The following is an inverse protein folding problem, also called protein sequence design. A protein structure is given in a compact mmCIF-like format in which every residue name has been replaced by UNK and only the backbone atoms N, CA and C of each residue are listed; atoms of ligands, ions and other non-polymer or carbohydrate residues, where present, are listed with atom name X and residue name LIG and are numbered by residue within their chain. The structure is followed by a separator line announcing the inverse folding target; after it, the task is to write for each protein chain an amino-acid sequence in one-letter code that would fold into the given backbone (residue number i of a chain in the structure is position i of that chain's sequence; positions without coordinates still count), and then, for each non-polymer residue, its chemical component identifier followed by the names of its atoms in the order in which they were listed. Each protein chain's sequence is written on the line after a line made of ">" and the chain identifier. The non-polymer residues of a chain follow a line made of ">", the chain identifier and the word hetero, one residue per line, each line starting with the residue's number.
data_IF_512651130678
#
_entry.id   IF_512651130678
#
_cell.length_a   1.000
_cell.length_b   1.000
_cell.length_c   1.000
_cell.angle_alpha   90.00
_cell.angle_beta   90.00
_cell.angle_gamma   90.00
#
_symmetry.space_group_name_H-M   'P 1'
#
loop_
_entity.id
_entity.type
_entity.pdbx_description
1 polymer ?
#
# COMPACT_ATOMS: atom_id res chain seq x y z
N UNK A 1 7.62 9.37 -14.36
CA UNK A 1 7.35 8.88 -13.07
C UNK A 1 6.07 9.31 -12.40
N UNK A 2 5.62 8.65 -12.19
CA UNK A 2 3.74 8.66 -11.45
C UNK A 2 3.38 7.61 -11.01
N UNK A 3 3.32 8.09 -9.53
CA UNK A 3 3.21 6.57 -8.41
C UNK A 3 1.76 7.25 -8.04
N UNK A 4 0.83 6.39 -8.19
CA UNK A 4 -0.45 7.16 -6.99
C UNK A 4 -0.64 5.98 -5.68
N UNK A 5 -0.64 6.68 -4.60
CA UNK A 5 -1.04 6.42 -3.83
C UNK A 5 -2.72 6.92 -2.76
N UNK A 6 -3.27 5.99 -2.29
CA UNK A 6 -4.59 6.06 -1.58
C UNK A 6 -4.02 6.39 -0.27
N UNK A 7 -2.84 7.07 -0.07
CA UNK A 7 -3.37 7.63 1.60
C UNK A 7 -2.85 9.09 1.30
N UNK A 8 -3.76 10.00 1.65
CA UNK A 8 -3.68 11.45 1.81
C UNK A 8 -3.59 11.51 3.37
N UNK A 9 -2.73 11.88 3.89
CA UNK A 9 -2.69 12.34 5.28
C UNK A 9 -3.82 13.24 4.49
N UNK A 10 -4.69 12.96 5.79
CA UNK A 10 -6.25 14.15 5.93
C UNK A 10 -6.08 15.52 5.94
N UNK A 11 -5.02 16.31 6.18
CA UNK A 11 -4.70 17.38 6.60
C UNK A 11 -4.41 18.50 5.22
N UNK A 12 -3.78 17.64 4.11
CA UNK A 12 -3.90 18.58 2.66
C UNK A 12 -5.34 18.58 1.99
N UNK A 13 -6.28 17.89 2.30
CA UNK A 13 -6.58 17.31 1.04
C UNK A 13 -7.86 17.94 1.81
N UNK A 14 -8.51 18.02 3.06
CA UNK A 14 -9.46 18.45 4.10
C UNK A 14 -10.30 19.28 3.24
N UNK A 15 -10.45 20.64 2.19
CA UNK A 15 -10.71 21.54 1.84
C UNK A 15 -11.54 21.76 0.18
N UNK A 16 -11.39 20.41 -0.14
CA UNK A 16 -11.38 20.10 -1.65
C UNK A 16 -12.62 19.32 -1.82
N UNK A 17 -13.35 19.61 -2.89
CA UNK A 17 -15.06 19.26 -3.39
C UNK A 17 -14.65 18.30 -4.16
N UNK A 18 -13.36 17.71 -4.51
CA UNK A 18 -13.58 16.97 -5.00
C UNK A 18 -13.60 15.36 -4.80
N UNK A 19 -14.09 14.73 -6.11
CA UNK A 19 -14.75 13.34 -5.15
C UNK A 19 -12.95 12.07 -5.19
N UNK A 20 -14.03 11.33 -3.93
CA UNK A 20 -12.92 10.81 -3.69
C UNK A 20 -12.56 8.63 -3.76
N UNK A 21 -12.25 7.97 -3.27
CA UNK A 21 -11.96 7.31 -3.59
C UNK A 21 -13.60 6.09 -2.90
N UNK A 22 -13.97 6.65 -2.01
CA UNK A 22 -15.26 6.22 -1.60
C UNK A 22 -16.26 5.87 -3.22
N UNK A 23 -16.47 7.74 -3.41
CA UNK A 23 -17.61 7.76 -4.63
C UNK A 23 -16.70 7.17 -6.11
N UNK A 24 -15.91 6.74 -6.11
CA UNK A 24 -15.55 6.32 -7.55
C UNK A 24 -15.64 4.28 -7.24
N UNK A 25 -15.50 3.90 -5.68
CA UNK A 25 -15.59 2.94 -5.52
C UNK A 25 -17.73 2.54 -5.23
N UNK A 26 -18.41 3.50 -4.99
CA UNK A 26 -19.58 3.46 -4.98
C UNK A 26 -19.80 3.80 -6.38
N UNK A 27 -19.26 4.45 -7.77
CA UNK A 27 -19.46 4.71 -8.65
C UNK A 27 -20.18 5.38 -9.14
N UNK A 28 -20.39 6.56 -8.29
CA UNK A 28 -20.40 8.57 -8.19
C UNK A 28 -19.95 8.95 -8.65
N UNK A 29 -18.61 8.38 -8.99
CA UNK A 29 -17.44 9.57 -9.98
C UNK A 29 -16.51 8.40 -10.62
N UNK A 30 -15.57 9.30 -11.44
CA UNK A 30 -15.01 8.19 -12.60
C UNK A 30 -13.27 8.55 -11.45
N UNK A 31 -12.27 7.67 -11.76
CA UNK A 31 -11.11 7.60 -11.23
C UNK A 31 -10.91 8.85 -11.73
N UNK A 32 -10.82 9.41 -13.18
CA UNK A 32 -10.06 10.34 -13.75
C UNK A 32 -9.98 11.98 -13.03
N UNK A 33 -11.84 12.07 -12.45
CA UNK A 33 -12.60 12.80 -12.45
C UNK A 33 -12.10 13.28 -10.76
N UNK A 34 -11.32 11.77 -9.95
CA UNK A 34 -10.64 12.07 -8.64
C UNK A 34 -9.50 12.00 -8.21
N UNK A 35 -8.73 11.74 -9.49
CA UNK A 35 -6.95 12.01 -9.35
C UNK A 35 -6.53 13.36 -8.99
N UNK A 36 -6.15 13.73 -8.31
CA UNK A 36 -5.45 14.82 -8.24
C UNK A 36 -4.25 14.79 -8.26
N UNK A 37 -3.38 15.96 -8.71
CA UNK A 37 -1.74 16.27 -9.28
C UNK A 37 -1.16 16.76 -7.75
N UNK A 38 -0.75 16.15 -7.08
CA UNK A 38 0.73 16.59 -5.79
C UNK A 38 1.95 16.69 -6.69
N UNK A 39 2.64 17.92 -6.16
CA UNK A 39 3.93 18.20 -6.28
C UNK A 39 5.40 16.70 -6.16
N UNK A 40 4.74 16.27 -5.60
CA UNK A 40 5.21 14.18 -5.74
C UNK A 40 4.17 13.52 -6.37
N UNK A 41 3.66 13.26 -7.43
CA UNK A 41 3.27 12.61 -7.96
C UNK A 41 1.21 12.70 -8.03
N UNK A 42 0.72 11.44 -8.26
CA UNK A 42 -0.59 11.73 -8.19
C UNK A 42 -1.17 11.00 -6.90
N UNK A 43 -2.18 11.51 -6.64
CA UNK A 43 -3.24 11.04 -5.28
C UNK A 43 -4.76 10.78 -5.61
N UNK A 44 -5.48 9.34 -5.66
CA UNK A 44 -7.03 8.90 -5.55
C UNK A 44 -6.78 9.57 -3.62
N UNK A 45 -7.56 10.46 -3.38
CA UNK A 45 -7.57 10.53 -2.28
C UNK A 45 -9.16 10.13 -1.93
N UNK A 46 -8.77 9.54 -0.09
CA UNK A 46 -10.10 8.90 0.38
C UNK A 46 -10.17 9.68 1.93
N UNK A 47 -11.12 9.25 2.45
CA UNK A 47 -11.99 9.86 3.56
C UNK A 47 -12.26 9.12 4.71
N UNK A 48 -12.91 9.29 5.26
CA UNK A 48 -13.96 8.43 6.79
C UNK A 48 -14.94 8.34 6.09
N UNK A 49 -15.70 7.97 4.68
CA UNK A 49 -16.38 7.82 4.25
C UNK A 49 -16.33 6.65 3.61
N UNK A 50 -14.87 6.66 2.90
CA UNK A 50 -14.72 5.14 2.87
C UNK A 50 -15.13 3.89 3.66
N UNK A 51 -15.16 3.79 4.70
CA UNK A 51 -14.92 3.08 5.78
C UNK A 51 -16.76 2.59 5.85
N UNK A 52 -17.78 3.57 5.15
CA UNK A 52 -19.33 3.54 5.02
C UNK A 52 -19.30 2.34 3.74
N UNK A 53 -18.30 2.27 2.68
CA UNK A 53 -18.23 1.93 1.93
C UNK A 53 -18.71 0.21 2.23
N UNK A 54 -17.73 0.06 2.91
CA UNK A 54 -17.92 -1.80 3.59
C UNK A 54 -19.62 -2.28 3.67
N UNK A 55 -20.85 -1.48 4.22
CA UNK A 55 -21.68 -2.05 4.62
C UNK A 55 -22.50 -1.29 2.96
N UNK A 56 -22.60 -0.24 2.60
CA UNK A 56 -23.33 -0.23 1.11
C UNK A 56 -22.47 -1.35 0.30
N UNK A 57 -22.01 -1.65 -0.02
CA UNK A 57 -21.21 -2.67 -0.92
C UNK A 57 -21.72 -4.12 -0.66
N UNK A 58 -21.99 -4.30 0.10
CA UNK A 58 -22.96 -5.51 0.72
C UNK A 58 -23.97 -6.32 -0.27
N UNK A 59 -24.73 -5.63 -0.82
CA UNK A 59 -25.43 -5.88 -1.79
C UNK A 59 -25.30 -5.42 -3.03
N UNK A 60 -24.24 -4.89 -3.28
CA UNK A 60 -23.57 -4.39 -5.16
C UNK A 60 -23.31 -5.75 -5.96
N UNK A 61 -23.58 -5.91 -6.90
CA UNK A 61 -23.23 -7.03 -7.52
C UNK A 61 -21.84 -6.69 -8.34
N UNK A 62 -20.69 -7.60 -8.05
CA UNK A 62 -19.55 -7.37 -8.85
C UNK A 62 -18.90 -6.81 -7.98
N UNK A 63 -19.12 -6.18 -6.14
CA UNK A 63 -18.82 -5.57 -5.57
C UNK A 63 -17.49 -5.76 -5.25
N UNK A 64 -16.35 -6.99 -5.51
CA UNK A 64 -15.03 -7.24 -5.58
C UNK A 64 -14.25 -6.49 -6.58
N UNK A 65 -14.80 -5.94 -7.53
CA UNK A 65 -14.34 -5.49 -9.20
C UNK A 65 -14.57 -3.86 -8.77
N UNK A 66 -15.51 -3.41 -8.18
CA UNK A 66 -15.30 -2.21 -8.47
C UNK A 66 -14.19 -1.05 -8.45
N UNK A 67 -13.21 -1.03 -7.62
CA UNK A 67 -12.11 -0.60 -7.98
C UNK A 67 -10.98 -0.90 -8.84
N UNK A 68 -11.19 -2.41 -9.18
CA UNK A 68 -10.03 -2.73 -10.98
C UNK A 68 -10.91 -2.27 -11.86
N UNK A 69 -12.38 -1.93 -11.87
CA UNK A 69 -13.17 -1.31 -12.76
C UNK A 69 -12.54 -0.02 -13.04
N UNK A 70 -12.28 0.82 -12.22
CA UNK A 70 -12.11 2.32 -11.78
C UNK A 70 -10.62 2.55 -12.26
N UNK A 71 -9.91 1.60 -12.02
CA UNK A 71 -8.57 1.58 -12.10
C UNK A 71 -8.01 1.39 -13.41
N UNK A 72 -9.01 0.52 -13.98
CA UNK A 72 -8.65 0.02 -15.21
C UNK A 72 -8.92 1.28 -16.20
N UNK A 73 -9.74 1.95 -16.29
CA UNK A 73 -9.83 3.74 -16.77
C UNK A 73 -8.81 4.44 -17.25
N UNK A 74 -7.55 4.29 -15.85
CA UNK A 74 -6.40 5.26 -16.04
C UNK A 74 -5.46 4.30 -16.00
N UNK A 75 -5.11 3.14 -16.06
CA UNK A 75 -4.41 2.41 -15.64
C UNK A 75 -3.02 2.78 -16.91
N UNK A 76 -3.10 2.93 -18.07
CA UNK A 76 -1.81 3.31 -18.70
C UNK A 76 -1.42 4.97 -18.77
N UNK A 77 -1.80 5.70 -17.66
CA UNK A 77 -1.63 6.93 -17.70
C UNK A 77 -0.23 7.13 -16.52
N UNK A 78 -0.15 5.88 -16.06
CA UNK A 78 1.01 5.27 -14.88
C UNK A 78 1.83 4.37 -15.07
N UNK A 79 2.84 4.27 -14.91
CA UNK A 79 4.34 3.62 -14.87
C UNK A 79 3.60 2.67 -13.55
N UNK A 80 3.40 2.98 -12.25
CA UNK A 80 3.10 2.53 -11.09
C UNK A 80 1.42 2.62 -10.19
N UNK A 81 0.61 2.18 -9.81
CA UNK A 81 -0.39 2.44 -8.91
C UNK A 81 -0.22 1.64 -7.88
N UNK A 82 0.07 2.20 -6.94
CA UNK A 82 0.25 2.00 -5.52
C UNK A 82 -1.40 1.91 -4.37
N UNK A 83 -1.54 0.88 -4.13
CA UNK A 83 -3.03 1.01 -3.45
C UNK A 83 -2.87 0.28 -2.10
N UNK A 84 -2.86 1.57 -1.47
CA UNK A 84 -2.71 1.08 0.46
C UNK A 84 -3.91 1.14 1.08
N UNK A 85 -3.70 -0.30 1.52
CA UNK A 85 -5.06 -1.15 2.25
C UNK A 85 -5.12 -0.97 3.76
N UNK A 86 -6.47 -1.15 4.51
CA UNK A 86 -6.81 -1.04 5.87
C UNK A 86 -5.65 -2.30 6.42
N UNK A 87 -5.75 -2.28 7.48
CA UNK A 87 -4.88 -4.11 8.25
C UNK A 87 -6.26 -5.23 8.28
N UNK A 88 -7.73 -5.05 7.54
CA UNK A 88 -8.55 -5.77 7.62
C UNK A 88 -8.56 -6.28 6.53
N UNK A 89 -9.04 -7.66 6.42
CA UNK A 89 -9.58 -8.80 5.20
C UNK A 89 -10.85 -7.93 4.58
N UNK A 90 -11.53 -6.97 4.61
CA UNK A 90 -12.79 -6.54 4.49
C UNK A 90 -13.03 -6.26 2.82
N UNK A 91 -14.12 -6.04 2.12
CA UNK A 91 -14.54 -5.86 1.03
C UNK A 91 -13.67 -4.81 0.52
N UNK A 92 -12.68 -3.85 0.84
CA UNK A 92 -12.04 -3.08 0.30
C UNK A 92 -10.52 -3.05 -0.04
N UNK A 93 -10.08 -4.08 1.22
CA UNK A 93 -8.82 -5.46 0.78
C UNK A 93 -9.15 -6.17 -0.38
N UNK A 94 -10.52 -6.76 -0.86
CA UNK A 94 -10.68 -7.68 -1.85
C UNK A 94 -11.08 -6.83 -2.99
N UNK A 95 -11.34 -5.54 -3.23
CA UNK A 95 -11.04 -4.60 -3.79
C UNK A 95 -9.35 -4.40 -4.77
N UNK A 96 -8.62 -4.05 -3.76
CA UNK A 96 -7.33 -3.65 -4.18
C UNK A 96 -6.84 -5.24 -4.58
N UNK A 97 -7.13 -6.42 -4.12
CA UNK A 97 -6.28 -7.93 -4.62
C UNK A 97 -6.95 -7.63 -5.67
N UNK A 98 -8.12 -7.54 -6.79
CA UNK A 98 -9.03 -7.76 -7.59
C UNK A 98 -7.84 -6.78 -8.92
N UNK A 99 -8.14 -4.99 -8.28
CA UNK A 99 -7.32 -4.33 -8.88
C UNK A 99 -5.73 -4.48 -9.51
N UNK A 100 -4.77 -4.81 -8.08
CA UNK A 100 -3.70 -5.17 -7.69
C UNK A 100 -2.76 -6.52 -8.89
N UNK A 101 -1.71 -6.07 -9.27
CA UNK A 101 -1.07 -6.92 -10.61
C UNK A 101 -0.01 -8.02 -8.94
N UNK A 102 0.26 -7.18 -8.03
CA UNK A 102 1.20 -7.63 -7.01
C UNK A 102 1.00 -7.04 -5.40
N UNK A 103 2.00 -7.84 -4.74
CA UNK A 103 1.57 -7.19 -3.01
C UNK A 103 2.97 -7.12 -2.61
N UNK A 104 3.13 -5.83 -2.74
CA UNK A 104 4.24 -5.35 -1.69
C UNK A 104 3.95 -5.52 -0.09
N UNK A 105 4.37 -6.28 0.57
CA UNK A 105 4.16 -6.73 1.93
C UNK A 105 5.10 -5.91 3.40
N UNK A 106 4.79 -4.64 4.03
CA UNK A 106 5.57 -4.57 4.83
C UNK A 106 4.64 -4.77 5.93
N UNK A 107 6.10 -5.17 6.68
CA UNK A 107 6.39 -6.10 8.08
C UNK A 107 7.14 -5.48 8.88
N UNK A 108 6.43 -5.43 10.14
CA UNK A 108 7.28 -5.07 11.26
C UNK A 108 8.15 -6.27 11.87
N UNK A 109 8.96 -6.23 12.50
CA UNK A 109 10.12 -7.36 13.21
C UNK A 109 9.41 -7.98 14.35
N UNK A 110 8.34 -7.53 14.82
CA UNK A 110 7.93 -8.55 15.69
C UNK A 110 7.50 -9.98 16.02
N UNK A 111 6.63 -10.21 16.90
CA UNK A 111 6.20 -11.49 17.43
C UNK A 111 5.39 -12.13 15.99
N UNK A 112 4.42 -11.60 16.17
CA UNK A 112 3.13 -11.61 15.52
C UNK A 112 3.57 -12.12 13.47
N UNK A 113 4.80 -11.52 13.54
CA UNK A 113 4.98 -11.19 11.79
C UNK A 113 5.03 -12.52 11.07
N UNK A 114 5.03 -13.67 11.63
CA UNK A 114 5.41 -14.67 11.09
C UNK A 114 4.02 -15.12 10.64
N UNK A 115 2.78 -15.45 11.78
CA UNK A 115 1.54 -15.65 11.91
C UNK A 115 0.86 -14.52 11.25
N UNK A 116 1.04 -13.29 11.03
CA UNK A 116 0.43 -12.39 10.03
C UNK A 116 0.71 -12.52 8.63
N UNK A 117 1.58 -13.33 8.53
CA UNK A 117 2.38 -13.36 7.02
C UNK A 117 1.74 -15.08 6.62
N UNK A 118 1.45 -16.20 7.44
CA UNK A 118 1.30 -17.19 7.21
C UNK A 118 -0.45 -16.75 6.54
N UNK A 119 -1.21 -16.00 7.25
CA UNK A 119 -2.19 -15.66 7.34
C UNK A 119 -3.14 -14.71 6.33
N UNK A 120 -2.04 -13.82 5.83
CA UNK A 120 -1.86 -13.25 4.88
C UNK A 120 -1.94 -13.89 3.20
N UNK A 121 -0.77 -14.80 3.20
CA UNK A 121 -0.32 -16.20 2.26
C UNK A 121 -1.36 -16.59 2.00
N UNK A 122 -2.22 -16.69 2.74
CA UNK A 122 -4.17 -17.89 2.97
C UNK A 122 -5.16 -17.29 2.04
N UNK A 123 -5.10 -15.70 2.31
CA UNK A 123 -5.88 -14.78 2.19
C UNK A 123 -5.72 -14.74 0.78
N UNK A 124 -4.17 -13.93 0.23
CA UNK A 124 -3.98 -14.33 -1.18
C UNK A 124 -3.99 -15.50 -2.25
N UNK A 125 -3.89 -16.40 -1.50
CA UNK A 125 -4.06 -17.81 -2.65
C UNK A 125 -5.70 -18.24 -2.76
N UNK A 126 -6.50 -17.25 -1.67
CA UNK A 126 -7.87 -17.36 -1.86
C UNK A 126 -8.18 -16.14 -3.06
N UNK A 127 -8.30 -15.51 -2.86
CA UNK A 127 -7.96 -14.49 -3.89
C UNK A 127 -7.59 -14.39 -5.66
N UNK A 128 -6.22 -15.00 -5.25
CA UNK A 128 -6.20 -15.32 -6.85
C UNK A 128 -6.93 -16.87 -7.06
N UNK A 129 -7.53 -17.06 -6.62
CA UNK A 129 -8.21 -18.54 -6.61
C UNK A 129 -9.69 -18.14 -7.58
N UNK A 130 -10.12 -17.44 -6.97
CA UNK A 130 -11.43 -16.86 -7.35
C UNK A 130 -11.36 -15.82 -7.54
N UNK A 131 -10.90 -14.73 -7.38
CA UNK A 131 -10.87 -13.06 -7.93
C UNK A 131 -9.76 -13.27 -8.99
N UNK A 132 -8.63 -12.90 -8.79
CA UNK A 132 -7.22 -12.63 -9.59
C UNK A 132 -6.49 -13.47 -9.54
N UNK A 133 -6.41 -14.43 -10.45
CA UNK A 133 -5.44 -15.23 -10.92
C UNK A 133 -4.04 -14.78 -10.91
N UNK A 134 -4.05 -13.50 -11.66
CA UNK A 134 -2.53 -13.33 -11.74
C UNK A 134 -2.07 -12.67 -10.20
N UNK A 135 -2.77 -12.28 -9.24
CA UNK A 135 -2.31 -12.23 -8.33
C UNK A 135 -0.82 -12.58 -6.94
N UNK A 136 -0.18 -12.02 -7.27
CA UNK A 136 1.35 -12.68 -6.46
C UNK A 136 1.40 -12.14 -5.46
N UNK A 137 2.47 -12.25 -4.32
CA UNK A 137 3.26 -11.40 -3.48
C UNK A 137 4.83 -11.32 -4.22
N UNK A 138 4.67 -10.38 -4.72
CA UNK A 138 6.36 -9.39 -5.12
C UNK A 138 7.20 -9.37 -3.82
N UNK A 139 7.03 -8.68 -2.81
CA UNK A 139 7.99 -8.83 -1.55
C UNK A 139 7.63 -8.43 -0.47
N UNK A 140 8.10 -8.59 0.77
CA UNK A 140 7.67 -8.00 1.86
C UNK A 140 9.39 -7.35 2.16
N UNK A 141 8.95 -6.17 3.01
CA UNK A 141 10.16 -5.23 3.31
C UNK A 141 9.91 -5.18 4.81
N UNK A 142 11.01 -5.48 5.30
CA UNK A 142 10.79 -5.08 6.67
C UNK A 142 11.15 -3.59 7.14
N UNK A 143 9.84 -3.03 8.19
CA UNK A 143 9.96 -2.02 8.75
C UNK A 143 9.70 -2.17 10.36
N UNK A 144 10.54 -0.55 10.40
CA UNK A 144 10.36 -0.93 11.91
C UNK A 144 11.42 -1.79 13.00
N UNK A 145 12.60 -1.64 11.70
CA UNK A 145 13.44 -2.58 12.21
C UNK A 145 14.85 -1.74 12.97
N UNK A 146 15.16 -2.58 14.14
CA UNK A 146 15.76 -2.12 15.01
C UNK A 146 17.05 -2.88 15.26
N UNK A 147 18.57 -2.81 14.81
CA UNK A 147 19.47 -3.74 14.62
C UNK A 147 19.84 -3.78 16.39
N UNK A 148 19.75 -2.89 17.01
CA UNK A 148 19.99 -3.03 18.46
C UNK A 148 19.45 -3.88 19.06
N UNK A 149 18.10 -4.45 18.65
CA UNK A 149 17.36 -5.88 19.22
C UNK A 149 17.57 -6.83 18.62
N UNK A 150 18.18 -7.90 19.33
CA UNK A 150 18.28 -9.33 18.84
C UNK A 150 17.00 -9.75 18.79
N UNK A 151 16.19 -9.67 19.04
CA UNK A 151 14.60 -10.27 18.46
C UNK A 151 14.42 -9.36 17.17
N UNK A 152 14.59 -8.20 16.69
CA UNK A 152 14.27 -7.58 15.81
C UNK A 152 15.47 -8.58 14.78
N UNK A 153 16.63 -9.12 14.92
CA UNK A 153 17.54 -9.85 13.86
C UNK A 153 16.90 -11.15 13.70
N UNK A 154 16.71 -11.89 14.99
CA UNK A 154 16.23 -13.42 14.67
C UNK A 154 14.91 -13.25 13.76
N UNK A 155 14.06 -12.14 13.76
CA UNK A 155 12.41 -12.46 13.28
C UNK A 155 13.16 -12.26 11.74
N UNK A 156 14.14 -11.57 11.28
CA UNK A 156 14.63 -10.85 10.20
C UNK A 156 15.10 -12.18 9.44
N UNK A 157 15.84 -12.95 10.31
CA UNK A 157 16.41 -14.00 9.46
C UNK A 157 15.68 -14.58 9.42
N UNK A 158 14.61 -15.70 10.37
CA UNK A 158 13.46 -16.33 9.94
C UNK A 158 12.83 -15.68 8.69
N UNK A 159 12.23 -14.82 8.80
CA UNK A 159 11.66 -14.73 7.37
C UNK A 159 12.01 -14.60 6.13
N UNK A 160 13.70 -14.51 5.93
CA UNK A 160 14.62 -14.81 4.72
C UNK A 160 14.96 -16.16 4.66
N UNK A 161 15.10 -17.27 5.82
CA UNK A 161 14.89 -18.27 5.49
C UNK A 161 13.80 -19.15 5.11
N UNK A 162 12.42 -18.51 5.51
CA UNK A 162 11.53 -18.94 4.96
C UNK A 162 11.01 -18.60 3.90
N UNK A 163 11.10 -17.28 3.14
CA UNK A 163 10.94 -16.86 2.15
C UNK A 163 11.91 -16.72 1.32
N UNK A 164 12.97 -16.32 1.40
CA UNK A 164 14.23 -16.19 0.53
C UNK A 164 14.14 -14.85 -0.26
N UNK A 165 14.23 -14.80 -1.11
CA UNK A 165 14.65 -14.04 -2.56
C UNK A 165 13.30 -13.00 -2.07
N UNK A 166 11.97 -13.08 -2.05
CA UNK A 166 11.15 -12.69 -1.47
C UNK A 166 11.20 -11.19 -0.14
N UNK A 167 11.97 -11.43 0.61
CA UNK A 167 12.41 -10.77 1.34
C UNK A 167 13.16 -9.54 0.90
N UNK A 168 13.11 -8.35 1.14
CA UNK A 168 13.75 -7.14 0.61
C UNK A 168 14.76 -6.99 1.41
N UNK A 169 16.15 -7.35 0.60
CA UNK A 169 17.55 -6.68 1.51
C UNK A 169 17.48 -5.54 2.02
N UNK A 170 17.12 -4.80 1.36
CA UNK A 170 16.59 -3.42 1.94
C UNK A 170 15.35 -3.51 3.39
N UNK A 171 15.38 -2.36 4.49
CA UNK A 171 14.72 -2.57 5.78
C UNK A 171 14.95 -1.06 6.12
N UNK A 172 13.51 -1.04 6.17
CA UNK A 172 13.27 0.75 7.17
C UNK A 172 13.24 0.68 8.70
N UNK A 173 14.46 1.38 9.11
CA UNK A 173 14.65 1.22 10.32
C UNK A 173 13.82 2.21 10.74
N UNK A 174 13.46 1.78 12.52
CA UNK A 174 12.61 2.91 13.14
C UNK A 174 13.45 3.83 13.37
N UNK A 175 12.77 4.92 13.05
CA UNK A 175 13.26 6.38 12.73
C UNK A 175 12.30 7.53 12.98
N UNK A 176 12.62 8.44 14.08
CA UNK A 176 11.22 9.76 14.63
C UNK A 176 10.70 10.37 13.47
N UNK A 177 11.80 10.84 12.32
CA UNK A 177 11.81 11.54 11.42
C UNK A 177 10.42 10.89 10.56
N UNK A 178 10.70 9.66 10.28
CA UNK A 178 9.47 8.87 9.40
C UNK A 178 7.74 8.82 10.10
N UNK A 179 7.90 9.28 11.43
CA UNK A 179 6.79 9.55 12.09
C UNK A 179 5.80 10.91 12.51
N UNK A 180 7.18 11.67 12.52
CA UNK A 180 7.24 13.54 12.21
C UNK A 180 6.45 13.90 10.57
N UNK A 181 6.64 13.63 9.52
CA UNK A 181 6.92 13.64 8.32
C UNK A 181 4.93 13.57 8.48
N UNK A 182 4.40 12.82 8.32
CA UNK A 182 2.69 13.04 7.99
C UNK A 182 2.84 13.83 8.36
N UNK A 183 2.49 14.12 9.71
CA UNK A 183 1.82 15.46 10.71
C UNK A 183 2.29 16.33 10.06
N UNK A 184 3.35 17.11 9.31
CA UNK A 184 3.40 18.11 8.28
C UNK A 184 3.08 18.07 7.13
N UNK A 185 2.60 17.29 6.68
CA UNK A 185 1.76 16.71 4.89
C UNK A 185 2.59 16.60 4.71
N UNK A 186 4.24 16.11 4.48
CA UNK A 186 5.21 15.90 3.39
C UNK A 186 5.32 14.71 3.74
N UNK A 187 6.25 14.28 2.80
CA UNK A 187 7.02 12.65 2.28
C UNK A 187 8.18 13.11 2.60
N UNK A 188 9.13 11.99 3.36
CA UNK A 188 10.05 11.83 4.62
C UNK A 188 11.18 12.48 3.49
N UNK A 189 11.38 11.93 2.45
CA UNK A 189 12.38 12.66 1.18
C UNK A 189 12.36 14.15 1.05
N UNK A 190 11.09 15.25 1.27
CA UNK A 190 11.04 16.48 1.51
C UNK A 190 11.36 17.03 2.95
N UNK A 191 10.47 16.12 3.71
CA UNK A 191 10.53 16.82 5.08
C UNK A 191 12.18 16.87 5.70
N UNK A 192 12.99 15.45 5.51
CA UNK A 192 14.45 15.48 5.91
C UNK A 192 14.87 14.56 5.38
N UNK A 193 15.43 14.76 4.05
CA UNK A 193 16.17 13.77 2.77
C UNK A 193 17.34 13.02 3.45
N UNK A 194 17.97 13.89 4.47
CA UNK A 194 19.22 13.47 5.65
C UNK A 194 19.02 12.35 6.21
N UNK A 195 17.79 12.44 6.65
CA UNK A 195 17.88 10.98 7.52
C UNK A 195 17.93 9.74 7.14
N UNK A 196 17.94 8.75 7.74
CA UNK A 196 18.29 7.48 7.91
C UNK A 196 16.82 6.86 7.16
N UNK A 197 15.95 7.18 7.52
CA UNK A 197 14.77 6.41 7.17
C UNK A 197 14.15 7.47 5.51
N UNK A 198 15.06 8.35 5.53
CA UNK A 198 14.39 8.81 3.98
C UNK A 198 15.67 7.91 2.98
N UNK A 199 16.70 8.07 3.41
CA UNK A 199 18.03 7.12 2.18
C UNK A 199 17.33 5.60 2.91
N UNK A 200 16.59 5.06 3.66
CA UNK A 200 16.11 3.72 3.13
C UNK A 200 14.89 3.47 2.65
N UNK A 201 14.45 4.26 2.72
CA UNK A 201 13.14 4.49 1.38
C UNK A 201 13.32 4.53 0.12
N UNK A 202 14.56 5.39 -0.26
CA UNK A 202 15.22 5.23 -1.77
C UNK A 202 15.75 4.51 -1.86
N UNK A 203 16.19 3.67 -0.84
CA UNK A 203 17.00 2.28 -1.38
C UNK A 203 15.63 1.20 -1.90
N UNK A 204 14.49 1.56 -1.30
CA UNK A 204 14.06 0.06 -1.11
C UNK A 204 12.90 0.29 -2.08
N UNK A 205 12.94 2.26 -2.82
CA UNK A 205 12.56 2.31 -4.04
C UNK A 205 13.04 1.65 -5.36
N UNK A 206 14.70 2.13 -5.24
CA UNK A 206 15.52 1.36 -5.84
C UNK A 206 15.55 -0.48 -6.22
N UNK A 207 15.40 -1.10 -5.23
CA UNK A 207 15.22 -2.19 -4.98
C UNK A 207 14.19 -2.73 -5.60
N UNK A 208 12.68 -2.41 -5.32
CA UNK A 208 11.65 -2.18 -6.06
C UNK A 208 11.56 -2.52 -7.47
N UNK A 209 12.21 -0.99 -8.13
CA UNK A 209 12.56 -1.02 -9.33
C UNK A 209 13.65 -2.07 -10.12
N UNK A 210 14.29 -2.31 -9.58
CA UNK A 210 15.45 -3.30 -9.78
C UNK A 210 14.97 -4.99 -9.75
N UNK A 211 13.29 -5.33 -9.03
CA UNK A 211 13.22 -6.40 -9.00
C UNK A 211 11.61 -6.38 -10.10
N UNK A 212 11.65 -4.90 -10.72
CA UNK A 212 10.26 -4.95 -11.60
C UNK A 212 11.01 -5.28 -13.37
N UNK A 213 12.23 -5.10 -13.48
CA UNK A 213 12.65 -5.03 -14.96
C UNK A 213 13.81 -6.55 -15.14
#
# INVERSE_FOLDING_TARGET
>A
EMSASLVGSEMCIRDRSNPTAYDVVMGSASAEDAVIRLPYGWVLPSNTDLSGAEVELANVERREYRLREAIDTIRDDFDYIFIDCPPSLGILTLNAFTAADSLLVPLQCEYYAMEGVADLTTSVKIANRRLNKNLYIEGMLLTMYDNRLNFSTQVAEELRRYFGARVYDTVIPRNVRLAEAPSHGRPITEYDAGSKGARAYLAAAEEFLQRQG
#
